data_IF_829097283449
#
_entry.id   IF_829097283449
#
_cell.length_a   1.000
_cell.length_b   1.000
_cell.length_c   1.000
_cell.angle_alpha   90.00
_cell.angle_beta   90.00
_cell.angle_gamma   90.00
#
_symmetry.space_group_name_H-M   'P 1'
#
loop_
_entity.id
_entity.type
_entity.pdbx_description
1 polymer ?
#
# COMPACT_ATOMS: atom_id res chain seq x y z
N UNK A 1 -18.79 57.49 -27.60
CA UNK A 1 -17.98 56.27 -27.05
C UNK A 1 -18.62 55.23 -27.27
N UNK A 2 -18.41 54.42 -28.28
CA UNK A 2 -18.81 52.45 -28.40
C UNK A 2 -17.48 51.75 -27.51
N UNK A 3 -18.05 51.48 -26.27
CA UNK A 3 -18.14 50.54 -25.68
C UNK A 3 -18.14 48.78 -26.26
N UNK A 4 -16.43 48.26 -26.36
CA UNK A 4 -16.41 47.03 -27.15
C UNK A 4 -15.96 46.54 -25.89
N UNK A 5 -17.61 45.22 -25.58
CA UNK A 5 -17.05 44.02 -24.62
C UNK A 5 -16.20 42.69 -25.03
N UNK A 6 -14.85 42.54 -24.63
CA UNK A 6 -14.60 41.53 -25.31
C UNK A 6 -14.98 40.38 -24.20
N UNK A 7 -15.84 39.36 -24.54
CA UNK A 7 -16.22 37.74 -23.55
C UNK A 7 -15.16 37.35 -23.25
N UNK A 8 -14.27 37.26 -22.32
CA UNK A 8 -13.36 36.00 -22.68
C UNK A 8 -13.83 34.48 -21.85
N UNK A 9 -14.16 33.61 -23.09
CA UNK A 9 -14.32 32.20 -22.53
C UNK A 9 -13.47 31.31 -22.11
N UNK A 10 -13.16 31.73 -20.83
CA UNK A 10 -12.57 30.34 -19.92
C UNK A 10 -12.66 29.06 -20.70
N UNK A 11 -12.04 28.25 -21.02
CA UNK A 11 -12.18 26.82 -21.31
C UNK A 11 -11.44 25.95 -20.08
N UNK A 12 -12.90 25.40 -19.48
CA UNK A 12 -12.19 24.59 -18.37
C UNK A 12 -12.16 23.32 -18.90
N UNK A 13 -10.75 22.70 -18.79
CA UNK A 13 -10.46 22.01 -19.06
C UNK A 13 -10.64 20.33 -18.06
N UNK A 14 -11.81 19.93 -18.17
CA UNK A 14 -11.87 19.04 -16.82
C UNK A 14 -11.44 17.46 -17.51
N UNK A 15 -10.52 17.45 -16.45
CA UNK A 15 -9.40 15.88 -16.47
C UNK A 15 -10.42 15.04 -16.11
N UNK A 16 -11.11 14.32 -16.91
CA UNK A 16 -11.31 12.85 -17.02
C UNK A 16 -10.56 11.88 -16.57
N UNK A 17 -10.12 11.33 -15.35
CA UNK A 17 -9.60 10.34 -15.03
C UNK A 17 -9.84 9.26 -15.85
N UNK A 18 -8.91 9.23 -16.74
CA UNK A 18 -9.81 7.38 -17.93
C UNK A 18 -9.85 6.45 -16.93
N UNK A 19 -11.20 6.37 -17.47
CA UNK A 19 -11.83 4.88 -16.42
C UNK A 19 -10.62 3.19 -16.91
N UNK A 20 -10.16 2.80 -16.02
CA UNK A 20 -9.70 1.49 -16.50
C UNK A 20 -10.30 0.61 -17.40
N UNK A 21 -9.42 0.36 -18.60
CA UNK A 21 -10.34 -0.29 -20.15
C UNK A 21 -10.01 -2.00 -19.27
N UNK A 22 -10.85 -2.51 -19.45
CA UNK A 22 -11.13 -3.77 -19.33
C UNK A 22 -9.98 -4.95 -20.13
N UNK A 23 -9.84 -4.56 -21.60
CA UNK A 23 -8.89 -4.97 -22.04
C UNK A 23 -7.48 -4.57 -21.85
N UNK A 24 -7.04 -3.71 -21.25
CA UNK A 24 -5.96 -3.45 -20.66
C UNK A 24 -5.29 -4.61 -19.31
N UNK A 25 -6.23 -4.48 -18.61
CA UNK A 25 -6.99 -5.75 -17.19
C UNK A 25 -6.90 -6.98 -18.12
N UNK A 26 -7.03 -7.24 -18.81
CA UNK A 26 -7.00 -8.77 -19.86
C UNK A 26 -5.75 -8.57 -20.07
N UNK A 27 -5.18 -8.12 -21.01
CA UNK A 27 -3.84 -7.93 -20.86
C UNK A 27 -2.42 -8.40 -20.44
N UNK A 28 -2.61 -7.73 -19.44
CA UNK A 28 -2.04 -7.31 -17.79
C UNK A 28 -2.07 -8.73 -17.31
N UNK A 29 -3.18 -9.29 -17.12
CA UNK A 29 -3.29 -10.83 -16.67
C UNK A 29 -2.80 -11.76 -17.62
N UNK A 30 -2.79 -11.94 -19.01
CA UNK A 30 -2.19 -13.12 -19.47
C UNK A 30 -0.35 -12.79 -18.89
N UNK A 31 0.05 -11.54 -19.48
CA UNK A 31 1.28 -10.84 -18.66
C UNK A 31 1.65 -11.91 -17.85
N UNK A 32 1.07 -11.56 -16.42
CA UNK A 32 1.14 -12.08 -14.81
C UNK A 32 1.66 -13.50 -14.93
N UNK A 33 0.93 -14.05 -16.01
CA UNK A 33 0.61 -15.35 -15.50
C UNK A 33 1.78 -16.23 -16.65
N UNK A 34 2.02 -15.67 -17.68
CA UNK A 34 3.29 -16.00 -18.35
C UNK A 34 4.60 -15.74 -17.48
N UNK A 35 4.54 -14.68 -16.91
CA UNK A 35 5.83 -14.08 -16.14
C UNK A 35 5.70 -15.26 -15.52
N UNK A 36 5.03 -16.05 -14.31
CA UNK A 36 5.04 -17.53 -13.32
C UNK A 36 4.59 -16.39 -12.06
N UNK A 37 3.95 -15.23 -12.60
CA UNK A 37 3.91 -14.68 -10.80
C UNK A 37 3.01 -15.16 -10.14
N UNK A 38 2.07 -15.58 -10.95
CA UNK A 38 0.80 -16.89 -9.86
C UNK A 38 1.79 -18.22 -8.80
N UNK A 39 2.66 -18.45 -9.45
CA UNK A 39 3.62 -19.43 -8.72
C UNK A 39 3.65 -18.41 -6.96
N UNK A 40 3.69 -17.80 -7.09
CA UNK A 40 3.49 -16.75 -6.02
C UNK A 40 3.01 -16.08 -4.91
N UNK A 41 1.83 -15.66 -6.10
CA UNK A 41 0.75 -14.83 -5.84
C UNK A 41 -0.62 -15.50 -5.92
N UNK A 42 -1.56 -15.00 -5.22
CA UNK A 42 -2.64 -15.01 -5.61
C UNK A 42 -3.30 -14.09 -6.19
N UNK A 43 -4.21 -14.08 -6.54
CA UNK A 43 -5.26 -13.10 -7.60
C UNK A 43 -6.62 -13.53 -7.20
N UNK A 44 -6.84 -14.53 -6.29
CA UNK A 44 -8.20 -14.77 -6.11
C UNK A 44 -8.41 -14.85 -4.54
N UNK A 45 -9.50 -14.12 -4.19
CA UNK A 45 -9.72 -14.47 -2.56
C UNK A 45 -11.33 -15.02 -2.44
N UNK A 46 -11.25 -14.81 -1.16
CA UNK A 46 -10.71 -14.61 0.09
C UNK A 46 -9.40 -15.43 0.22
N UNK A 47 -8.55 -14.78 1.34
CA UNK A 47 -7.53 -15.60 1.58
C UNK A 47 -7.26 -16.94 2.29
N UNK A 48 -6.36 -18.01 2.52
CA UNK A 48 -6.65 -19.00 2.54
C UNK A 48 -5.75 -19.12 3.38
N UNK A 49 -4.98 -18.66 4.08
CA UNK A 49 -4.38 -19.10 5.47
C UNK A 49 -5.08 -19.37 6.46
N UNK A 50 -4.88 -20.96 7.63
CA UNK A 50 -5.39 -20.97 8.18
C UNK A 50 -4.74 -21.14 9.34
N UNK A 51 -3.27 -22.04 9.53
CA UNK A 51 -2.38 -21.96 9.85
C UNK A 51 -0.99 -21.19 10.17
N UNK A 52 -0.39 -21.17 11.09
CA UNK A 52 1.12 -20.24 11.07
C UNK A 52 1.81 -21.37 10.08
N UNK A 53 1.79 -22.66 9.63
CA UNK A 53 2.38 -23.40 8.67
C UNK A 53 2.02 -23.16 7.27
N UNK A 54 0.66 -22.66 6.92
CA UNK A 54 0.12 -22.14 5.58
C UNK A 54 0.87 -20.63 5.42
N UNK A 55 0.67 -19.91 6.15
CA UNK A 55 1.25 -18.48 6.57
C UNK A 55 2.79 -18.56 6.17
N UNK A 56 3.70 -19.55 6.80
CA UNK A 56 4.95 -19.95 6.17
C UNK A 56 5.29 -20.42 5.02
N UNK A 57 4.84 -21.14 4.52
CA UNK A 57 4.42 -21.97 3.28
C UNK A 57 4.58 -21.04 2.40
N UNK A 58 3.73 -19.58 2.14
CA UNK A 58 3.37 -18.67 1.01
C UNK A 58 4.72 -18.22 0.53
N UNK A 59 5.17 -18.14 -0.52
CA UNK A 59 6.29 -17.75 -1.97
C UNK A 59 6.20 -16.37 -1.57
N UNK A 60 4.72 -15.51 -1.69
CA UNK A 60 4.36 -14.28 -1.52
C UNK A 60 3.24 -14.03 -1.05
N UNK A 61 3.47 -12.43 -1.32
CA UNK A 61 1.95 -12.30 -0.35
C UNK A 61 0.53 -11.98 -1.39
N UNK A 62 -0.25 -12.19 -0.67
CA UNK A 62 -1.79 -12.17 -1.94
C UNK A 62 -2.02 -10.75 -2.27
N UNK A 63 -2.28 -11.09 -3.36
CA UNK A 63 -2.74 -9.90 -4.31
C UNK A 63 -4.17 -9.52 -4.75
N UNK A 64 -4.88 -10.29 -4.55
CA UNK A 64 -6.76 -10.61 -4.49
C UNK A 64 -7.45 -9.03 -4.30
N UNK A 65 -6.55 -7.90 -3.60
CA UNK A 65 -7.13 -6.81 -2.97
C UNK A 65 -5.70 -5.57 -3.60
N UNK A 66 -5.00 -5.60 -4.55
CA UNK A 66 -3.85 -4.84 -4.58
C UNK A 66 -4.30 -3.48 -5.05
N UNK A 67 -5.36 -3.60 -6.22
CA UNK A 67 -6.27 -1.90 -6.01
C UNK A 67 -6.19 -1.29 -4.85
N UNK A 68 -6.68 -2.60 -4.16
CA UNK A 68 -7.59 -1.18 -2.69
C UNK A 68 -6.20 -1.04 -1.47
N UNK A 69 -5.17 -1.63 -1.99
CA UNK A 69 -4.15 -1.35 -1.16
C UNK A 69 -2.99 -0.69 -1.59
N UNK A 70 -2.55 -0.72 -2.99
CA UNK A 70 -0.88 -0.40 -3.25
C UNK A 70 -2.05 1.26 -4.56
N UNK A 71 -1.25 2.49 -4.07
CA UNK A 71 -1.29 3.18 -5.10
C UNK A 71 -0.34 3.01 -6.33
N UNK A 72 -0.77 2.98 -7.74
CA UNK A 72 -0.37 2.84 -9.04
C UNK A 72 0.91 3.49 -9.11
N UNK A 73 1.52 4.32 -8.94
CA UNK A 73 2.55 5.41 -9.24
C UNK A 73 3.63 4.61 -8.83
N UNK A 74 3.28 4.04 -7.32
CA UNK A 74 4.37 3.65 -6.68
C UNK A 74 4.52 2.24 -7.42
N UNK A 75 3.54 1.19 -7.45
CA UNK A 75 3.42 0.04 -7.80
C UNK A 75 4.34 -0.12 -9.12
N UNK A 76 4.02 0.98 -10.43
CA UNK A 76 4.89 0.84 -11.87
C UNK A 76 6.04 1.00 -11.23
N UNK A 77 6.90 1.91 -10.09
CA UNK A 77 8.36 2.16 -10.08
C UNK A 77 9.04 0.80 -9.63
N UNK A 78 7.94 0.12 -8.37
CA UNK A 78 8.49 -1.30 -7.56
C UNK A 78 8.53 -2.26 -8.56
N UNK A 79 7.66 -2.57 -9.50
CA UNK A 79 7.88 -3.55 -9.97
C UNK A 79 9.36 -3.01 -11.27
N UNK A 80 9.74 -2.24 -11.88
CA UNK A 80 11.26 -2.19 -12.52
C UNK A 80 11.97 -2.59 -11.45
N UNK A 81 12.31 -2.20 -10.31
CA UNK A 81 12.80 -2.03 -9.34
C UNK A 81 12.54 -2.62 -8.22
N UNK A 82 12.42 -3.67 -8.02
CA UNK A 82 11.78 -4.37 -6.78
C UNK A 82 12.80 -4.08 -5.19
N UNK A 83 12.37 -3.69 -4.60
CA UNK A 83 12.97 -3.77 -3.48
C UNK A 83 12.55 -4.16 -1.62
N UNK A 84 13.17 -4.68 -0.96
CA UNK A 84 12.43 -5.25 0.36
C UNK A 84 11.70 -4.44 1.01
N UNK A 85 9.90 -4.81 0.84
CA UNK A 85 9.54 -4.29 1.69
C UNK A 85 9.34 -4.20 3.18
N UNK A 86 9.74 -5.19 3.79
CA UNK A 86 10.42 -6.08 4.67
C UNK A 86 11.57 -6.37 4.72
N UNK A 87 12.19 -5.92 5.67
CA UNK A 87 13.97 -5.87 5.59
C UNK A 87 14.87 -6.86 6.25
N UNK A 88 13.53 -7.73 7.31
CA UNK A 88 13.77 -9.30 7.97
C UNK A 88 13.31 -9.77 6.95
N UNK A 89 13.99 -10.95 6.89
CA UNK A 89 13.23 -12.69 6.42
C UNK A 89 11.95 -12.87 6.96
N UNK A 90 11.00 -13.62 6.66
CA UNK A 90 9.39 -13.81 7.41
C UNK A 90 9.68 -14.40 8.48
N UNK A 91 9.18 -14.23 9.37
CA UNK A 91 9.39 -15.09 10.74
C UNK A 91 11.38 -14.83 11.25
N UNK A 92 11.58 -14.15 10.97
CA UNK A 92 13.34 -13.91 11.41
C UNK A 92 13.33 -12.62 12.16
N UNK A 93 14.26 -12.80 12.99
CA UNK A 93 14.48 -11.20 13.91
C UNK A 93 15.97 -10.79 13.48
N UNK A 94 17.05 -11.78 12.60
CA UNK A 94 18.26 -11.70 12.64
C UNK A 94 18.07 -11.55 11.15
N UNK A 95 18.25 -11.90 10.10
CA UNK A 95 18.04 -12.16 9.03
C UNK A 95 17.59 -11.40 7.64
N UNK A 96 18.27 -10.39 7.04
CA UNK A 96 18.24 -10.28 5.85
C UNK A 96 17.20 -10.44 5.53
N UNK A 97 16.41 -10.16 4.38
CA UNK A 97 15.52 -10.50 3.19
C UNK A 97 16.42 -9.96 1.68
N UNK A 98 16.63 -10.94 1.16
CA UNK A 98 17.78 -10.74 0.15
C UNK A 98 17.00 -9.92 -0.90
N UNK A 99 16.18 -9.64 -0.89
CA UNK A 99 15.48 -8.85 -1.97
C UNK A 99 15.71 -9.48 -3.77
N UNK A 100 14.97 -10.74 -3.83
CA UNK A 100 15.17 -11.63 -5.07
C UNK A 100 13.68 -11.38 -5.78
N UNK A 101 13.14 -10.58 -5.73
CA UNK A 101 11.81 -10.47 -6.54
C UNK A 101 11.83 -10.03 -8.39
N UNK A 102 11.57 -10.70 -8.81
CA UNK A 102 11.73 -10.53 -10.46
C UNK A 102 11.46 -9.16 -10.62
N UNK A 103 11.93 -8.97 -11.63
CA UNK A 103 11.91 -7.32 -12.62
C UNK A 103 11.13 -7.51 -13.34
N UNK A 104 10.15 -6.64 -13.84
CA UNK A 104 9.06 -6.67 -15.09
C UNK A 104 10.45 -5.49 -16.15
N UNK A 105 10.20 -6.19 -17.25
CA UNK A 105 10.95 -5.50 -18.79
C UNK A 105 9.57 -3.93 -18.27
N UNK A 106 9.73 -2.83 -18.59
CA UNK A 106 9.44 -1.54 -18.54
C UNK A 106 8.04 -1.55 -19.84
N UNK A 107 7.78 -2.59 -20.77
CA UNK A 107 6.56 -2.63 -21.32
C UNK A 107 5.60 -3.25 -20.78
N UNK A 108 6.15 -4.72 -20.27
CA UNK A 108 5.20 -5.04 -18.87
C UNK A 108 4.69 -4.62 -17.84
N UNK A 109 5.36 -3.62 -17.23
CA UNK A 109 4.89 -2.65 -16.13
C UNK A 109 3.15 -2.22 -16.25
N UNK A 110 3.25 -1.24 -17.59
CA UNK A 110 1.72 -0.68 -17.49
C UNK A 110 0.57 -1.77 -17.24
N UNK A 111 0.51 -2.63 -17.96
CA UNK A 111 -0.66 -3.84 -18.04
C UNK A 111 -0.56 -4.82 -17.00
N UNK A 112 0.93 -5.29 -16.28
CA UNK A 112 0.50 -6.20 -15.31
C UNK A 112 0.02 -5.25 -13.90
N UNK A 113 0.42 -3.82 -13.75
CA UNK A 113 0.10 -3.10 -12.93
C UNK A 113 -1.65 -2.77 -13.05
N UNK A 114 -2.20 -2.29 -14.15
CA UNK A 114 -3.67 -1.89 -14.57
C UNK A 114 -4.40 -3.06 -14.24
N UNK A 115 -3.70 -4.49 -14.12
CA UNK A 115 -4.22 -5.93 -14.38
C UNK A 115 -4.70 -5.84 -12.31
N UNK A 116 -3.02 -5.52 -11.36
CA UNK A 116 -3.17 -5.66 -10.43
C UNK A 116 -3.93 -4.32 -9.56
N UNK A 117 -4.03 -3.31 -10.34
CA UNK A 117 -5.31 -2.09 -9.59
C UNK A 117 -6.48 -2.26 -10.31
N UNK A 118 -6.75 -3.18 -10.79
CA UNK A 118 -8.65 -3.90 -10.97
C UNK A 118 -8.51 -5.17 -9.51
N UNK A 119 -7.84 -5.61 -9.08
CA UNK A 119 -8.30 -6.55 -8.02
C UNK A 119 -8.72 -5.57 -6.80
N UNK A 120 -9.36 -5.45 -6.50
CA UNK A 120 -10.23 -4.70 -5.37
C UNK A 120 -10.79 -5.56 -4.11
N UNK A 121 -11.35 -5.34 -3.15
CA UNK A 121 -12.34 -5.71 -1.81
C UNK A 121 -13.09 -4.56 -2.05
N UNK A 122 -14.62 -4.63 -1.30
CA UNK A 122 -15.15 -3.67 -0.77
C UNK A 122 -15.41 -3.78 0.54
N UNK A 123 -14.63 -4.41 1.37
CA UNK A 123 -14.11 -4.41 2.97
C UNK A 123 -13.07 -2.86 2.79
N UNK A 124 -12.97 -1.84 1.73
CA UNK A 124 -12.10 -1.02 1.65
C UNK A 124 -12.91 0.21 1.36
N UNK A 125 -13.50 0.41 2.21
CA UNK A 125 -14.48 2.20 1.70
C UNK A 125 -13.58 2.95 1.43
N UNK A 126 -13.86 3.91 0.19
CA UNK A 126 -13.06 5.19 -0.14
C UNK A 126 -13.67 6.34 0.44
N UNK A 127 -12.49 6.87 0.58
CA UNK A 127 -12.55 8.30 0.83
C UNK A 127 -12.85 8.89 2.70
N UNK A 128 -12.43 7.42 3.12
CA UNK A 128 -12.51 7.43 4.73
C UNK A 128 -10.93 8.51 5.28
N UNK A 129 -10.21 7.70 4.81
CA UNK A 129 -9.02 8.71 5.54
C UNK A 129 -8.20 9.73 4.32
N UNK A 130 -8.09 10.92 5.13
CA UNK A 130 -7.20 11.77 4.19
C UNK A 130 -5.77 11.88 5.27
N UNK A 131 -5.08 11.87 4.23
CA UNK A 131 -3.50 12.16 5.44
C UNK A 131 -2.74 13.26 5.54
N UNK A 132 -2.53 13.55 6.71
CA UNK A 132 -2.23 14.80 7.63
C UNK A 132 -1.35 14.49 8.40
N UNK A 133 -0.58 15.45 8.79
CA UNK A 133 0.17 15.91 10.28
C UNK A 133 -1.13 14.90 11.52
N UNK A 134 -0.67 13.74 12.13
CA UNK A 134 -1.82 13.93 13.20
C UNK A 134 -1.05 13.45 14.78
N UNK A 135 -1.01 14.24 15.49
CA UNK A 135 -0.33 14.36 17.24
C UNK A 135 -0.62 13.05 17.37
N UNK A 136 -1.94 12.73 17.44
CA UNK A 136 -2.35 12.10 18.38
C UNK A 136 -2.05 10.45 17.83
N UNK A 137 -2.25 10.64 16.26
CA UNK A 137 -1.93 9.08 15.45
C UNK A 137 -0.50 8.95 15.85
N UNK A 138 0.65 9.83 15.66
CA UNK A 138 1.95 9.63 16.38
C UNK A 138 2.12 9.05 18.04
N UNK A 139 1.27 9.81 18.83
CA UNK A 139 1.04 9.64 20.02
C UNK A 139 0.77 8.00 20.70
N UNK A 140 -0.69 7.64 19.77
CA UNK A 140 -0.53 5.94 19.36
C UNK A 140 0.19 5.07 18.87
N UNK A 141 1.08 5.60 17.47
CA UNK A 141 1.95 4.62 16.85
C UNK A 141 3.28 4.32 17.70
N UNK A 142 3.66 5.17 18.49
CA UNK A 142 5.27 5.44 19.23
C UNK A 142 4.75 5.20 20.44
N UNK A 143 4.01 5.45 21.31
CA UNK A 143 3.89 5.14 22.64
C UNK A 143 2.70 4.21 23.11
N UNK A 144 1.67 4.75 22.70
CA UNK A 144 0.78 4.15 23.51
C UNK A 144 0.38 2.04 22.87
N UNK A 145 0.86 2.02 21.49
CA UNK A 145 0.98 0.84 20.74
C UNK A 145 2.30 0.49 20.55
N UNK A 146 3.03 -0.89 20.20
CA UNK A 146 4.22 -0.94 19.80
C UNK A 146 4.50 -1.01 18.20
N UNK A 147 3.63 0.14 17.73
CA UNK A 147 3.58 -0.32 15.98
C UNK A 147 5.31 0.52 15.78
N UNK A 148 6.26 1.20 16.26
CA UNK A 148 7.11 1.53 16.04
C UNK A 148 7.86 0.22 16.87
N UNK A 149 7.78 -0.21 17.50
CA UNK A 149 8.23 -1.61 17.76
C UNK A 149 9.14 -2.78 16.80
N UNK A 150 8.00 -2.66 15.80
CA UNK A 150 8.36 -3.78 14.48
C UNK A 150 8.70 -2.85 13.15
N UNK A 151 7.59 -1.41 12.96
CA UNK A 151 8.11 -0.87 11.73
C UNK A 151 8.91 0.14 11.78
N UNK A 152 9.69 0.26 10.65
CA UNK A 152 10.00 1.40 10.19
C UNK A 152 9.53 2.80 10.15
N UNK A 153 9.89 4.28 10.27
CA UNK A 153 8.99 5.19 10.07
C UNK A 153 10.00 6.64 9.93
N UNK A 154 9.76 7.50 9.35
CA UNK A 154 10.51 8.58 9.37
C UNK A 154 10.37 9.27 11.02
N UNK A 155 11.54 9.10 10.99
CA UNK A 155 11.93 9.91 12.65
C UNK A 155 11.85 11.27 12.53
N UNK A 156 12.51 11.69 13.34
CA UNK A 156 13.59 13.02 13.63
C UNK A 156 14.49 13.41 12.51
N UNK A 157 14.65 14.75 12.12
CA UNK A 157 15.53 15.11 10.92
C UNK A 157 15.69 13.71 9.86
N UNK A 158 14.78 13.31 9.40
CA UNK A 158 14.53 12.39 8.03
C UNK A 158 15.75 11.28 8.20
N UNK A 159 16.35 11.17 9.56
CA UNK A 159 16.33 9.81 10.08
C UNK A 159 14.96 8.59 10.03
N UNK A 160 15.04 7.34 9.21
CA UNK A 160 14.45 6.28 9.72
C UNK A 160 14.93 5.53 10.77
N UNK A 161 13.37 5.81 11.47
CA UNK A 161 13.52 5.00 12.97
C UNK A 161 12.49 3.85 13.73
N UNK A 162 12.76 3.21 13.90
CA UNK A 162 11.98 2.00 14.28
C UNK A 162 12.31 0.41 13.89
N UNK A 163 11.71 -0.74 14.65
CA UNK A 163 11.72 -1.93 14.11
C UNK A 163 12.09 -2.38 12.80
N UNK A 164 12.64 -3.52 12.41
CA UNK A 164 12.77 -3.95 11.12
C UNK A 164 11.72 -5.57 11.12
N UNK A 165 11.42 -5.93 11.52
CA UNK A 165 10.17 -7.48 11.74
C UNK A 165 9.00 -7.19 11.13
N UNK A 166 8.53 -5.82 11.08
CA UNK A 166 7.94 -5.28 10.10
C UNK A 166 7.69 -5.07 8.95
N UNK A 167 6.74 -4.95 7.70
CA UNK A 167 7.05 -4.20 6.54
C UNK A 167 7.79 -2.60 6.84
N UNK A 168 8.35 -2.21 5.93
CA UNK A 168 8.73 -0.45 6.40
C UNK A 168 7.56 0.05 5.79
N UNK A 169 7.20 0.90 6.98
CA UNK A 169 6.48 2.04 6.78
C UNK A 169 6.69 3.47 6.54
N UNK A 170 8.23 3.59 6.49
CA UNK A 170 9.12 4.87 6.06
C UNK A 170 8.48 5.30 4.68
N UNK A 171 8.02 5.08 3.81
CA UNK A 171 7.04 5.52 2.57
C UNK A 171 5.88 5.02 2.33
N UNK A 172 5.06 4.76 3.42
CA UNK A 172 3.92 3.99 3.13
C UNK A 172 2.63 4.95 2.53
N UNK A 173 2.54 6.81 2.55
CA UNK A 173 2.11 7.27 2.08
C UNK A 173 2.69 7.67 0.79
N UNK A 174 3.33 6.98 -0.24
CA UNK A 174 3.24 6.85 -1.35
C UNK A 174 3.14 5.76 -1.80
N UNK A 175 3.19 4.42 -1.08
CA UNK A 175 3.08 3.03 -1.27
C UNK A 175 1.39 2.88 -1.16
N UNK A 176 0.43 2.99 0.01
CA UNK A 176 -0.51 2.72 0.31
C UNK A 176 -1.52 3.48 0.31
N UNK A 177 -3.02 2.96 -0.52
CA UNK A 177 -4.02 3.38 -0.47
C UNK A 177 -4.30 3.85 1.02
N UNK A 178 -4.42 4.63 1.60
CA UNK A 178 -4.82 5.53 2.81
C UNK A 178 -6.01 4.45 3.35
N UNK A 179 -7.03 4.44 2.57
CA UNK A 179 -8.13 3.60 3.56
C UNK A 179 -8.01 2.41 3.62
N UNK A 180 -7.14 1.77 2.76
CA UNK A 180 -6.65 0.07 3.05
C UNK A 180 -6.34 0.42 4.73
N UNK A 181 -5.31 1.18 4.58
CA UNK A 181 -4.56 1.28 6.31
C UNK A 181 -5.88 0.87 7.15
N UNK A 182 -6.47 1.84 7.51
CA UNK A 182 -7.67 2.09 8.24
C UNK A 182 -8.59 0.99 8.10
N UNK A 183 -8.63 -0.03 6.93
CA UNK A 183 -9.33 -1.40 7.01
C UNK A 183 -8.80 -2.64 7.20
N UNK A 184 -7.37 -2.55 7.21
CA UNK A 184 -6.80 -3.50 7.90
C UNK A 184 -6.36 -3.43 8.98
N UNK A 185 -6.54 -2.35 9.51
CA UNK A 185 -6.43 -1.99 11.40
C UNK A 185 -7.83 -2.53 12.33
N UNK A 186 -8.97 -1.92 11.12
CA UNK A 186 -10.21 -2.77 11.25
C UNK A 186 -10.66 -3.85 11.64
N UNK A 187 -10.08 -4.30 10.01
CA UNK A 187 -10.48 -5.83 9.62
C UNK A 187 -9.76 -6.85 9.50
N UNK A 188 -8.13 -6.88 10.23
CA UNK A 188 -7.00 -7.36 9.53
C UNK A 188 -7.11 -9.09 9.55
N UNK A 189 -8.56 -9.97 9.80
CA UNK A 189 -8.35 -11.11 9.71
C UNK A 189 -9.08 -11.35 8.14
N UNK A 190 -9.75 -10.17 7.64
CA UNK A 190 -10.13 -10.30 6.16
C UNK A 190 -9.06 -10.41 5.35
N UNK A 191 -7.71 -9.56 5.27
CA UNK A 191 -7.07 -9.61 4.50
C UNK A 191 -5.59 -10.31 4.92
N UNK A 192 -5.48 -10.47 6.23
CA UNK A 192 -4.62 -11.52 6.70
C UNK A 192 -5.20 -12.20 7.59
N UNK A 193 -6.10 -13.37 7.69
CA UNK A 193 -6.14 -14.75 9.38
C UNK A 193 -5.34 -14.70 9.94
N UNK A 194 -4.24 -15.26 9.06
CA UNK A 194 -2.90 -15.81 10.18
C UNK A 194 -1.84 -14.77 9.80
N UNK A 195 -1.51 -13.86 11.12
CA UNK A 195 -0.96 -12.87 10.82
C UNK A 195 0.34 -12.63 12.03
N UNK A 196 1.34 -12.29 12.36
CA UNK A 196 2.50 -11.73 13.54
C UNK A 196 2.09 -10.52 13.67
N UNK A 197 1.76 -9.44 13.29
CA UNK A 197 0.79 -8.69 13.23
C UNK A 197 0.14 -8.48 14.88
N UNK A 198 0.09 -7.87 16.05
CA UNK A 198 -1.29 -8.19 16.97
C UNK A 198 -2.37 -7.19 16.06
N UNK A 199 -3.94 -7.56 16.32
CA UNK A 199 -4.83 -7.06 16.31
C UNK A 199 -5.35 -6.24 17.14
N UNK A 200 -5.65 -4.99 16.68
CA UNK A 200 -5.85 -3.95 17.49
C UNK A 200 -7.44 -3.60 17.77
N UNK A 201 -8.46 -4.04 17.22
CA UNK A 201 -9.79 -4.36 17.33
C UNK A 201 -10.08 -4.85 18.67
N UNK A 202 -10.82 -3.72 19.53
CA UNK A 202 -11.00 -3.83 21.23
C UNK A 202 -9.89 -2.66 21.95
N UNK A 203 -8.63 -3.06 21.47
CA UNK A 203 -7.52 -2.25 22.40
C UNK A 203 -7.69 -0.41 21.52
N UNK A 204 -8.05 -0.30 20.15
CA UNK A 204 -7.94 1.06 19.91
C UNK A 204 -9.77 1.34 19.47
N UNK A 205 -9.67 2.57 19.59
CA UNK A 205 -11.42 2.82 19.24
C UNK A 205 -10.89 2.97 17.68
N UNK A 206 -12.02 2.74 16.75
CA UNK A 206 -12.23 3.87 15.64
C UNK A 206 -12.00 4.69 15.41
N UNK A 207 -12.22 5.83 15.98
CA UNK A 207 -11.17 7.15 16.07
C UNK A 207 -9.42 7.27 15.92
N UNK A 208 -9.15 5.83 16.88
CA UNK A 208 -8.00 6.03 17.37
C UNK A 208 -7.21 5.28 16.44
N UNK A 209 -7.65 4.41 15.31
CA UNK A 209 -7.44 3.79 14.64
C UNK A 209 -7.50 4.60 13.24
N UNK A 210 -8.37 5.55 13.22
CA UNK A 210 -8.27 6.54 11.82
C UNK A 210 -7.41 7.44 12.14
N UNK A 211 -7.11 7.49 13.36
CA UNK A 211 -5.89 8.96 13.83
C UNK A 211 -4.73 8.30 13.32
N UNK A 212 -4.01 6.88 13.36
CA UNK A 212 -3.16 6.14 13.43
C UNK A 212 -3.32 5.98 11.39
N UNK A 213 -3.99 5.41 10.93
CA UNK A 213 -4.24 5.48 9.85
C UNK A 213 -3.92 6.94 8.79
N UNK A 214 -4.39 8.24 9.29
CA UNK A 214 -3.96 9.48 9.13
C UNK A 214 -2.36 9.90 9.05
N UNK A 215 -2.13 9.11 10.30
CA UNK A 215 -0.93 9.55 10.70
C UNK A 215 0.61 8.47 9.86
N UNK A 216 0.05 7.35 9.39
CA UNK A 216 0.68 6.26 8.75
C UNK A 216 0.79 6.72 6.80
N UNK A 217 -0.78 7.58 6.68
CA UNK A 217 -0.69 7.71 5.22
C UNK A 217 -0.09 8.87 4.68
N UNK A 218 0.34 9.62 5.84
CA UNK A 218 1.28 11.06 5.67
C UNK A 218 2.85 11.07 5.75
N UNK A 219 3.24 9.46 5.78
CA UNK A 219 4.78 9.23 5.73
C UNK A 219 5.46 9.20 4.30
N UNK A 220 6.13 9.92 3.63
CA UNK A 220 6.79 10.44 2.63
C UNK A 220 8.10 10.69 2.88
N UNK A 221 9.03 10.76 2.24
CA UNK A 221 10.44 11.42 2.19
C UNK A 221 10.41 11.96 2.01
N UNK A 222 11.17 13.42 2.52
CA UNK A 222 11.34 15.07 2.17
C UNK A 222 12.22 14.86 1.65
N UNK A 223 11.13 15.87 0.42
CA UNK A 223 12.44 16.54 -0.90
C UNK A 223 13.54 17.15 -0.19
N UNK A 224 14.84 16.39 -0.51
CA UNK A 224 15.51 17.31 -0.41
C UNK A 224 15.81 19.17 -0.66
N UNK A 225 15.70 19.81 0.40
CA UNK A 225 15.91 21.28 -0.74
C UNK A 225 17.28 21.59 -1.31
N UNK A 226 16.98 21.46 -3.04
CA UNK A 226 18.18 22.00 -3.63
C UNK A 226 18.27 23.19 -2.81
#
# INVERSE_FOLDING_TARGET
MKFTYIAAFSAVILFAAAPFSPVAAAAGKDIFEAKGCGGCHYTTGPAREKTIEDQLAKKGPELWYAGSKFQKDWLDKWLVEPKPIRLLKYNSLTEDNPGNHPKLAAGDVAPVSDFLMSLTSPEVAAGKVKPKKNPKGRQIFIKKMPCSGCHQYPGRKNKISGGRSGPSLAEAGLRLNPDWILAYLQKPKVFKPVKMMPVFVGLLSDKDMLNVARYVANFKPKKKKR
#
